data_IF_495232441253
#
_entry.id   IF_495232441253
#
_cell.length_a   1.000
_cell.length_b   1.000
_cell.length_c   1.000
_cell.angle_alpha   90.00
_cell.angle_beta   90.00
_cell.angle_gamma   90.00
#
_symmetry.space_group_name_H-M   'P 1'
#
loop_
_entity.id
_entity.type
_entity.pdbx_description
1 polymer ?
#
# COMPACT_ATOMS: atom_id res chain seq x y z
N UNK A 1 -23.43 0.83 13.76
CA UNK A 1 -23.16 2.22 13.27
C UNK A 1 -21.55 1.86 12.38
N UNK A 2 -20.67 1.46 13.44
CA UNK A 2 -19.25 0.97 12.85
C UNK A 2 -19.20 0.31 11.88
N UNK A 3 -20.10 -0.69 12.36
CA UNK A 3 -19.94 -2.14 11.41
C UNK A 3 -20.34 -1.76 9.86
N UNK A 4 -21.22 -0.68 9.97
CA UNK A 4 -21.85 -0.27 8.46
C UNK A 4 -20.71 0.48 7.93
N UNK A 5 -19.66 1.24 8.10
CA UNK A 5 -18.78 2.17 7.79
C UNK A 5 -17.20 1.41 7.30
N UNK A 6 -17.41 0.09 8.07
CA UNK A 6 -15.67 -0.59 7.67
C UNK A 6 -16.47 -1.08 6.39
N UNK A 7 -17.99 -1.74 6.36
CA UNK A 7 -18.09 -2.26 4.93
C UNK A 7 -17.97 -1.35 3.85
N UNK A 8 -18.47 0.17 3.90
CA UNK A 8 -18.52 0.55 3.14
C UNK A 8 -17.14 1.14 2.74
N UNK A 9 -16.06 1.11 3.62
CA UNK A 9 -14.85 1.31 3.07
C UNK A 9 -14.22 0.34 2.30
N UNK A 10 -14.40 -1.03 3.20
CA UNK A 10 -13.86 -2.09 2.14
C UNK A 10 -14.70 -2.17 0.75
N UNK A 11 -15.50 -1.96 0.52
CA UNK A 11 -16.39 -1.99 -0.87
C UNK A 11 -15.74 -1.04 -1.30
N UNK A 12 -15.35 0.41 -0.79
CA UNK A 12 -14.84 1.19 -1.63
C UNK A 12 -13.43 0.77 -1.93
N UNK A 13 -12.36 0.45 -1.28
CA UNK A 13 -11.50 -0.07 -1.69
C UNK A 13 -10.84 -0.93 -2.23
N UNK A 14 -11.93 -1.87 -2.62
CA UNK A 14 -12.33 -2.67 -3.78
C UNK A 14 -12.65 -1.91 -4.90
N UNK A 15 -13.33 -1.34 -4.97
CA UNK A 15 -13.76 -0.39 -6.58
C UNK A 15 -12.82 0.04 -7.15
N UNK A 16 -11.64 0.80 -6.26
CA UNK A 16 -10.46 1.20 -6.21
C UNK A 16 -9.61 0.40 -6.89
N UNK A 17 -8.93 -0.73 -6.39
CA UNK A 17 -8.30 -1.76 -7.00
C UNK A 17 -8.84 -1.99 -8.33
N UNK A 18 -10.64 -2.11 -8.59
CA UNK A 18 -10.94 -2.93 -9.93
C UNK A 18 -10.53 -1.87 -11.14
N UNK A 19 -10.26 -0.63 -10.52
CA UNK A 19 -10.04 0.62 -11.63
C UNK A 19 -8.84 0.62 -12.28
N UNK A 20 -8.03 0.67 -10.84
CA UNK A 20 -6.66 0.45 -11.10
C UNK A 20 -6.02 -1.10 -11.87
N UNK A 21 -6.67 -2.14 -11.77
CA UNK A 21 -6.35 -3.39 -12.33
C UNK A 21 -6.91 -3.18 -13.93
N UNK A 22 -7.83 -2.19 -13.91
CA UNK A 22 -8.70 -1.78 -15.44
C UNK A 22 -7.73 -0.88 -15.93
N UNK A 23 -6.78 -0.53 -15.44
CA UNK A 23 -6.04 0.65 -15.90
C UNK A 23 -6.75 2.27 -16.29
N UNK A 24 -7.49 2.45 -15.64
CA UNK A 24 -8.46 3.51 -15.53
C UNK A 24 -8.28 4.56 -14.50
N UNK A 25 -6.73 4.91 -14.81
CA UNK A 25 -6.22 5.65 -13.96
C UNK A 25 -6.89 7.02 -13.24
N UNK A 26 -7.44 7.63 -14.70
CA UNK A 26 -8.22 8.82 -14.10
C UNK A 26 -8.99 8.80 -13.82
N UNK A 27 -10.09 7.78 -13.40
CA UNK A 27 -10.89 7.24 -13.02
C UNK A 27 -10.45 6.84 -11.45
N UNK A 28 -9.56 6.14 -11.21
CA UNK A 28 -9.22 5.95 -10.02
C UNK A 28 -8.68 6.95 -9.79
N UNK A 29 -7.89 7.97 -9.82
CA UNK A 29 -7.48 9.19 -8.97
C UNK A 29 -8.83 9.77 -8.35
N UNK A 30 -9.83 9.98 -9.15
CA UNK A 30 -11.32 10.56 -8.92
C UNK A 30 -11.71 10.25 -7.51
N UNK A 31 -11.74 8.56 -7.80
CA UNK A 31 -12.42 8.23 -7.03
C UNK A 31 -12.16 7.92 -5.25
N UNK A 32 -10.49 7.72 -5.60
CA UNK A 32 -9.59 7.59 -4.64
C UNK A 32 -9.50 8.94 -3.62
N UNK A 33 -9.84 10.07 -4.36
CA UNK A 33 -9.21 11.56 -3.89
C UNK A 33 -10.95 11.57 -2.88
N UNK A 34 -11.72 11.36 -3.69
CA UNK A 34 -13.08 11.40 -2.80
C UNK A 34 -12.99 10.04 -1.68
N UNK A 35 -12.65 9.17 -1.46
CA UNK A 35 -12.23 8.37 -0.76
C UNK A 35 -11.18 9.08 0.70
N UNK A 36 -10.32 9.53 -0.27
CA UNK A 36 -9.15 10.44 1.29
C UNK A 36 -10.11 10.85 2.23
N UNK A 37 -10.85 12.16 0.98
CA UNK A 37 -11.57 12.96 2.15
C UNK A 37 -12.67 12.53 2.92
N UNK A 38 -13.23 11.68 2.88
CA UNK A 38 -13.96 10.05 3.47
C UNK A 38 -13.38 9.43 4.77
N UNK A 39 -11.99 9.25 4.16
CA UNK A 39 -11.15 8.23 4.68
C UNK A 39 -10.01 8.75 5.02
N UNK A 40 -9.35 10.01 5.79
CA UNK A 40 -8.14 10.93 5.97
C UNK A 40 -7.16 10.31 6.24
N UNK A 41 -7.17 9.09 6.93
CA UNK A 41 -6.34 8.69 8.18
C UNK A 41 -6.04 6.74 7.65
N UNK A 42 -6.73 6.90 6.28
CA UNK A 42 -6.69 5.31 6.00
C UNK A 42 -5.25 4.87 5.09
N UNK A 43 -4.45 4.52 5.85
CA UNK A 43 -3.30 3.89 4.78
C UNK A 43 -3.51 3.41 3.96
N UNK A 44 -4.20 2.55 3.50
CA UNK A 44 -4.59 1.25 2.71
C UNK A 44 -4.91 2.96 1.25
N UNK A 45 -5.70 3.65 1.23
CA UNK A 45 -6.39 4.88 0.53
C UNK A 45 -5.02 5.92 0.13
N UNK A 46 -4.28 5.60 1.00
CA UNK A 46 -2.90 6.28 0.17
C UNK A 46 -2.24 5.79 -0.58
N UNK A 47 -1.43 4.98 -0.18
CA UNK A 47 -0.83 3.45 -0.84
C UNK A 47 -1.91 3.26 -2.30
N UNK A 48 -2.84 3.29 -2.41
CA UNK A 48 -3.88 3.02 -3.52
C UNK A 48 -3.64 4.10 -4.93
N UNK A 49 -3.28 5.26 -3.84
CA UNK A 49 -3.10 6.47 -4.60
C UNK A 49 -1.65 6.39 -5.09
N UNK A 50 -0.99 6.44 -4.04
CA UNK A 50 0.51 5.93 -4.68
C UNK A 50 0.40 5.00 -5.57
N UNK A 51 0.19 3.81 -6.00
CA UNK A 51 0.23 2.60 -6.85
C UNK A 51 -0.48 3.51 -8.22
N UNK A 52 -1.40 3.83 -8.39
CA UNK A 52 -2.08 5.18 -9.51
C UNK A 52 -0.63 5.91 -10.18
N UNK A 53 -0.02 6.64 -9.07
CA UNK A 53 1.06 7.53 -9.51
C UNK A 53 2.78 6.62 -10.16
N UNK A 54 2.31 5.65 -9.29
CA UNK A 54 3.80 4.96 -9.63
C UNK A 54 3.46 3.85 -10.93
N UNK A 55 1.95 3.66 -11.51
CA UNK A 55 2.00 2.90 -12.51
C UNK A 55 2.32 3.89 -13.50
N UNK A 56 1.85 5.41 -13.04
CA UNK A 56 2.11 6.45 -14.22
C UNK A 56 3.51 6.83 -14.49
N UNK A 57 4.51 6.44 -13.72
CA UNK A 57 5.75 6.84 -13.64
C UNK A 57 6.02 8.29 -12.94
N UNK A 58 5.12 8.30 -12.04
CA UNK A 58 5.41 9.78 -11.10
C UNK A 58 5.78 9.90 -10.12
N UNK A 59 7.38 9.96 -9.42
CA UNK A 59 7.74 9.94 -8.61
C UNK A 59 7.69 10.05 -7.18
N UNK A 60 6.30 10.75 -6.80
CA UNK A 60 5.51 11.42 -6.29
C UNK A 60 5.07 10.35 -5.50
N UNK A 61 5.13 9.08 -5.45
CA UNK A 61 4.21 7.91 -5.11
C UNK A 61 5.15 7.58 -4.06
N UNK A 62 6.95 7.71 -4.00
CA UNK A 62 7.52 7.00 -2.86
C UNK A 62 6.76 8.28 -1.39
N UNK A 63 6.95 9.16 -1.58
CA UNK A 63 6.67 10.41 -0.58
C UNK A 63 5.02 9.90 -0.25
N UNK A 64 4.50 9.30 -0.83
CA UNK A 64 3.08 9.39 -0.40
C UNK A 64 2.97 7.99 0.44
N UNK A 65 4.20 7.11 0.33
CA UNK A 65 3.71 5.95 1.00
C UNK A 65 4.72 5.76 1.89
N UNK A 66 5.82 7.11 2.12
CA UNK A 66 6.09 7.65 3.50
C UNK A 66 5.17 7.99 4.48
N UNK A 67 4.11 9.10 3.79
CA UNK A 67 2.93 9.49 4.36
C UNK A 67 1.88 8.26 4.79
N UNK A 68 1.89 7.25 4.50
CA UNK A 68 1.39 5.90 4.45
C UNK A 68 1.71 5.09 5.80
N UNK A 69 3.18 4.94 6.17
CA UNK A 69 4.03 4.47 6.72
C UNK A 69 3.59 5.24 8.23
N UNK A 70 3.27 6.65 8.45
CA UNK A 70 3.18 6.90 9.85
C UNK A 70 1.62 6.75 9.98
N UNK A 71 0.90 6.23 9.46
CA UNK A 71 -0.64 5.94 9.91
C UNK A 71 -0.85 4.47 9.99
N UNK A 72 0.10 3.41 9.34
CA UNK A 72 0.02 2.21 9.03
C UNK A 72 -0.49 1.38 10.14
N UNK A 73 -0.10 1.64 11.43
CA UNK A 73 -0.30 0.75 12.51
C UNK A 73 -1.18 1.20 13.68
N UNK A 74 -2.04 2.50 13.01
CA UNK A 74 -3.35 2.69 13.58
C UNK A 74 -4.28 1.97 13.35
N UNK A 75 -4.54 1.09 12.30
CA UNK A 75 -5.44 -0.29 12.01
C UNK A 75 -3.98 -1.26 11.73
N UNK A 76 -3.98 -2.22 12.59
CA UNK A 76 -3.12 -3.33 11.85
C UNK A 76 -3.74 -4.58 11.07
N UNK A 77 -5.16 -4.17 10.60
CA UNK A 77 -6.26 -5.36 9.94
C UNK A 77 -5.86 -4.97 8.99
N UNK A 78 -5.15 -3.70 7.95
CA UNK A 78 -4.90 -3.35 6.52
C UNK A 78 -3.46 -3.92 6.39
N UNK A 79 -2.62 -3.83 7.20
CA UNK A 79 -1.34 -3.78 7.16
C UNK A 79 -0.44 -4.95 5.98
N UNK A 80 -1.49 -6.19 6.12
CA UNK A 80 -0.72 -6.71 4.66
C UNK A 80 -1.29 -6.62 3.28
N UNK A 81 -2.50 -5.82 3.09
CA UNK A 81 -2.38 -5.48 1.90
C UNK A 81 -1.75 -3.91 1.55
N UNK A 82 -1.66 -2.84 2.70
CA UNK A 82 -1.00 -1.93 2.46
C UNK A 82 0.90 -2.72 2.08
N UNK A 83 1.34 -3.54 2.52
CA UNK A 83 2.87 -3.95 2.47
C UNK A 83 2.90 -4.24 1.22
N UNK A 84 2.02 -5.18 0.76
CA UNK A 84 1.54 -5.77 -1.13
C UNK A 84 1.93 -4.44 -1.89
N UNK A 85 1.00 -3.80 -1.43
CA UNK A 85 0.60 -2.82 -2.91
C UNK A 85 2.26 -1.74 -2.35
N UNK A 86 2.73 -1.57 -1.63
CA UNK A 86 3.94 -1.09 -1.51
C UNK A 86 5.02 -1.74 -1.73
N UNK A 87 5.17 -2.42 -1.81
CA UNK A 87 6.70 -3.65 -2.51
C UNK A 87 6.16 -3.53 -4.03
N UNK A 88 4.60 -3.95 -4.53
CA UNK A 88 4.67 -3.50 -6.03
C UNK A 88 5.07 -2.25 -6.46
N UNK A 89 4.92 -1.21 -5.63
CA UNK A 89 4.83 0.45 -5.47
C UNK A 89 6.93 0.56 -6.14
N UNK A 90 7.83 -0.34 -4.83
CA UNK A 90 9.00 -0.33 -5.41
C UNK A 90 9.34 -0.78 -6.06
N UNK A 91 8.70 -2.34 -6.86
CA UNK A 91 9.12 -2.61 -7.80
C UNK A 91 8.97 -1.91 -9.49
N UNK A 92 7.71 -1.22 -9.31
CA UNK A 92 7.68 -0.42 -10.00
C UNK A 92 8.41 1.06 -10.44
N UNK A 93 9.12 0.96 -9.46
CA UNK A 93 10.30 2.44 -9.06
C UNK A 93 11.65 2.00 -9.23
N UNK A 94 11.75 0.56 -9.43
CA UNK A 94 13.37 -0.07 -8.81
C UNK A 94 13.99 0.16 -7.89
N UNK A 95 13.03 0.19 -6.70
CA UNK A 95 13.34 0.48 -5.19
C UNK A 95 13.00 -0.62 -4.36
N UNK A 96 13.65 -1.47 -4.25
CA UNK A 96 13.39 -2.98 -3.66
C UNK A 96 13.66 -2.62 -2.49
N UNK A 97 15.14 -2.20 -2.29
CA UNK A 97 15.98 -1.36 -1.02
C UNK A 97 14.26 -0.94 -0.31
N UNK A 98 13.85 -0.18 -0.41
CA UNK A 98 12.83 0.59 0.56
C UNK A 98 11.73 -0.45 0.78
N UNK A 99 11.47 -1.36 0.04
CA UNK A 99 10.23 -2.86 0.56
C UNK A 99 11.29 -3.36 1.46
N UNK A 100 12.57 -3.29 1.26
CA UNK A 100 13.11 -4.69 2.53
C UNK A 100 12.99 -3.35 3.98
N UNK A 101 13.44 -2.57 3.56
CA UNK A 101 13.52 -1.34 5.27
C UNK A 101 11.75 -1.57 5.56
N UNK A 102 11.12 -1.68 4.69
CA UNK A 102 9.30 -1.38 5.20
C UNK A 102 9.54 -2.84 5.98
N UNK A 103 9.32 -3.69 5.16
CA UNK A 103 9.30 -4.67 5.92
C UNK A 103 9.80 -4.73 7.45
N UNK A 104 10.89 -4.51 7.22
CA UNK A 104 12.09 -4.84 8.55
C UNK A 104 11.39 -3.99 9.77
N UNK A 105 11.36 -2.89 9.66
CA UNK A 105 10.36 -2.03 10.35
C UNK A 105 9.00 -2.40 10.78
N UNK A 106 7.80 -3.19 9.59
CA UNK A 106 6.74 -3.86 10.44
C UNK A 106 7.22 -4.98 10.78
N UNK A 107 8.37 -5.76 10.87
CA UNK A 107 8.62 -6.76 11.77
C UNK A 107 9.22 -6.39 13.38
N UNK A 108 9.69 -5.28 13.23
CA UNK A 108 9.97 -4.76 14.63
C UNK A 108 8.48 -4.03 15.18
N UNK A 109 7.67 -4.10 14.63
CA UNK A 109 6.95 -3.16 15.38
C UNK A 109 5.29 -4.54 15.51
N UNK A 110 5.72 -5.41 14.65
CA UNK A 110 4.61 -6.91 15.12
C UNK A 110 5.37 -7.90 15.04
N UNK A 111 5.61 -8.14 15.95
CA UNK A 111 6.18 -9.38 16.77
C UNK A 111 5.63 -10.82 16.42
N UNK A 112 6.65 -11.56 15.65
CA UNK A 112 5.74 -13.22 15.51
C UNK A 112 4.72 -13.37 14.33
N UNK A 113 4.87 -12.34 13.49
CA UNK A 113 3.99 -12.55 12.21
C UNK A 113 4.61 -13.01 11.10
N UNK A 114 4.07 -14.26 11.01
CA UNK A 114 4.42 -15.14 9.74
C UNK A 114 4.47 -14.36 8.20
N UNK A 115 3.22 -13.99 8.28
CA UNK A 115 2.88 -13.28 7.27
C UNK A 115 4.23 -11.97 6.56
N UNK A 116 4.19 -11.25 7.46
CA UNK A 116 5.22 -10.25 7.61
C UNK A 116 6.68 -10.90 7.32
N UNK A 117 6.79 -11.78 7.84
CA UNK A 117 8.41 -12.80 7.96
C UNK A 117 8.91 -13.02 6.36
N UNK A 118 7.51 -13.73 5.78
CA UNK A 118 7.79 -14.13 4.82
C UNK A 118 7.58 -12.81 3.70
N UNK A 119 6.80 -12.04 3.89
CA UNK A 119 7.19 -11.04 2.93
C UNK A 119 8.49 -10.65 2.88
N UNK A 120 8.86 -10.23 3.83
CA UNK A 120 10.48 -9.61 4.31
C UNK A 120 11.55 -10.98 3.56
N UNK A 121 11.23 -12.20 3.49
CA UNK A 121 12.15 -12.72 3.14
C UNK A 121 11.74 -13.05 1.18
N UNK A 122 10.76 -12.84 1.00
CA UNK A 122 10.40 -12.28 -0.44
C UNK A 122 11.59 -11.24 -1.28
N UNK A 123 11.29 -10.39 -0.20
CA UNK A 123 12.16 -8.98 -0.82
C UNK A 123 13.32 -9.38 -0.94
N UNK A 124 14.00 -10.23 -0.18
CA UNK A 124 15.15 -10.44 0.32
C UNK A 124 15.87 -11.06 -0.67
N UNK A 125 15.04 -12.52 -0.91
CA UNK A 125 15.50 -13.30 -2.22
C UNK A 125 15.44 -13.01 -3.35
N UNK A 126 14.53 -12.01 -3.70
CA UNK A 126 14.32 -11.24 -5.30
C UNK A 126 15.54 -10.25 -5.33
N UNK A 127 16.25 -9.37 -4.28
CA UNK A 127 17.36 -9.22 -4.57
C UNK A 127 18.69 -9.47 -4.81
N UNK A 128 18.70 -10.73 -3.99
CA UNK A 128 19.80 -11.41 -4.16
C UNK A 128 19.80 -12.20 -5.86
N UNK A 129 18.90 -11.77 -6.55
CA UNK A 129 18.41 -12.70 -7.79
C UNK A 129 18.99 -11.45 -8.86
N UNK A 130 18.60 -10.28 -8.41
CA UNK A 130 19.02 -8.78 -9.01
C UNK A 130 20.33 -8.59 -9.29
N UNK A 131 21.16 -9.26 -8.18
CA UNK A 131 22.26 -8.55 -8.25
C UNK A 131 23.24 -9.93 -8.91
#
# INVERSE_FOLDING_TARGET
>A
MLLFFVIDEENSNQQAKDLIESRLFIEALKFIKKLESDYPSSALVLVLKALVYARTGHVVALSICLDAKEKIFADKSVLPDVLNIFQTICQLLERNDLAITFYEYSCAEVSNDLGLMLGLFQCYARESLSA
#
